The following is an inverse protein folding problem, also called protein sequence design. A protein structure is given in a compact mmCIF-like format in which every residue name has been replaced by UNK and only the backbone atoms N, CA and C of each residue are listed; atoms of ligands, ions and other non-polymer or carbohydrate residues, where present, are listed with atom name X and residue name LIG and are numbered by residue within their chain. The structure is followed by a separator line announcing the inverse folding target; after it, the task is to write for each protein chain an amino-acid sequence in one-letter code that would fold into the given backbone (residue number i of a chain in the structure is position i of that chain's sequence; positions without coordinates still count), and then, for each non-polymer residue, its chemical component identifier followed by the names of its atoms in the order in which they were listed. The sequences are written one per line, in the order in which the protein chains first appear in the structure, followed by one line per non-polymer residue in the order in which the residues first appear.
data_IF_484839380927
#
_entry.id   IF_484839380927
#
_cell.length_a   1.000
_cell.length_b   1.000
_cell.length_c   1.000
_cell.angle_alpha   90.00
_cell.angle_beta   90.00
_cell.angle_gamma   90.00
#
_symmetry.space_group_name_H-M   'P 1'
#
loop_
_entity.id
_entity.type
_entity.pdbx_description
1 polymer ?
#
# COMPACT_ATOMS: atom_id res chain seq x y z
N UNK A 1 -17.70 -5.98 26.87
CA UNK A 1 -16.95 -4.05 26.28
C UNK A 1 -15.37 -4.57 26.22
N UNK A 2 -15.12 -4.69 24.56
CA UNK A 2 -13.82 -5.08 24.85
C UNK A 2 -12.93 -4.23 23.91
N UNK A 3 -12.55 -3.03 24.19
CA UNK A 3 -12.65 -1.53 23.58
C UNK A 3 -11.30 -1.53 23.11
N UNK A 4 -10.66 -2.39 23.33
CA UNK A 4 -8.89 -1.98 22.63
C UNK A 4 -8.45 -3.47 21.51
N UNK A 5 -9.66 -4.22 21.41
CA UNK A 5 -9.79 -5.47 19.85
C UNK A 5 -10.01 -4.51 18.78
N UNK A 6 -11.16 -3.62 18.68
CA UNK A 6 -11.70 -2.63 17.16
C UNK A 6 -10.16 -1.99 16.83
N UNK A 7 -9.48 -1.32 18.21
CA UNK A 7 -8.57 -0.40 17.47
C UNK A 7 -7.22 -1.10 17.01
N UNK A 8 -6.89 -2.33 16.67
CA UNK A 8 -6.34 -2.98 16.65
C UNK A 8 -6.52 -3.24 14.43
N UNK A 9 -8.14 -3.87 15.05
CA UNK A 9 -8.73 -3.89 14.05
C UNK A 9 -8.56 -2.57 12.72
N UNK A 10 -8.66 -1.36 13.34
CA UNK A 10 -8.60 0.07 12.01
C UNK A 10 -7.56 0.21 12.04
N UNK A 11 -6.41 -0.54 12.94
CA UNK A 11 -4.93 -0.41 11.93
C UNK A 11 -4.24 -1.71 10.89
N UNK A 12 -5.25 -2.53 11.32
CA UNK A 12 -5.29 -3.46 10.42
C UNK A 12 -6.41 -3.41 8.98
N UNK A 13 -7.26 -2.33 9.01
CA UNK A 13 -8.11 -2.19 7.63
C UNK A 13 -7.49 -1.18 7.19
N UNK A 14 -6.57 -0.11 6.89
CA UNK A 14 -5.96 0.25 5.87
C UNK A 14 -5.61 -0.55 5.43
N UNK A 15 -4.77 -1.62 5.64
CA UNK A 15 -4.09 -3.07 4.06
C UNK A 15 -5.70 -3.71 3.84
N UNK A 16 -6.99 -3.10 4.26
CA UNK A 16 -7.91 -4.14 3.65
C UNK A 16 -8.19 -3.63 2.04
N UNK A 17 -7.58 -2.45 1.52
CA UNK A 17 -7.47 -2.36 0.15
C UNK A 17 -6.24 -3.51 -0.45
N UNK A 18 -5.62 -4.13 0.23
CA UNK A 18 -5.21 -5.43 -0.14
C UNK A 18 -6.47 -6.45 -0.61
N UNK A 19 -7.64 -5.90 -0.58
CA UNK A 19 -8.82 -6.83 -1.27
C UNK A 19 -8.66 -7.74 -2.75
N UNK A 20 -7.84 -7.62 -2.99
CA UNK A 20 -7.62 -8.47 -4.85
C UNK A 20 -6.30 -9.00 -4.83
N UNK A 21 -5.40 -9.30 -3.28
CA UNK A 21 -4.22 -10.39 -3.83
C UNK A 21 -2.89 -8.70 -4.14
N UNK A 22 -3.14 -7.78 -3.86
CA UNK A 22 -2.62 -7.09 -4.38
C UNK A 22 -1.45 -5.80 -3.97
N UNK A 23 -0.55 -5.95 -3.16
CA UNK A 23 0.33 -5.06 -2.60
C UNK A 23 1.03 -3.88 -3.25
N UNK A 24 0.95 -2.97 -2.09
CA UNK A 24 1.63 -1.18 -2.95
C UNK A 24 2.57 -0.96 -1.91
N UNK A 25 3.32 -0.35 -2.61
CA UNK A 25 4.39 0.07 -1.63
C UNK A 25 5.29 1.35 -2.66
N UNK A 26 5.35 2.42 -1.81
CA UNK A 26 6.14 3.36 -2.15
C UNK A 26 7.40 3.60 -2.10
N UNK A 27 8.07 4.37 -3.16
CA UNK A 27 9.78 4.26 -2.68
C UNK A 27 10.18 5.62 -4.09
N UNK A 28 11.31 6.23 -3.77
CA UNK A 28 12.06 6.87 -4.38
C UNK A 28 12.97 6.85 -5.50
N UNK A 29 13.01 7.10 -6.62
CA UNK A 29 14.16 6.68 -7.81
C UNK A 29 14.47 7.62 -8.39
N UNK A 30 15.70 8.02 -8.19
CA UNK A 30 16.22 9.40 -9.21
C UNK A 30 15.30 10.82 -9.19
N UNK A 31 15.29 11.08 -7.55
CA UNK A 31 14.14 12.07 -7.60
C UNK A 31 12.18 12.22 -7.76
N UNK A 32 11.99 10.70 -8.62
CA UNK A 32 10.90 10.72 -8.34
C UNK A 32 10.53 9.87 -7.30
N UNK A 33 8.73 10.09 -6.83
CA UNK A 33 8.23 9.46 -5.75
C UNK A 33 7.49 8.44 -6.82
N UNK A 34 7.42 7.52 -6.45
CA UNK A 34 7.09 6.19 -7.52
C UNK A 34 6.18 5.33 -6.44
N UNK A 35 4.79 5.48 -6.74
CA UNK A 35 3.96 4.17 -6.35
C UNK A 35 3.97 2.70 -7.21
N UNK A 36 4.22 1.36 -6.39
CA UNK A 36 4.45 0.27 -6.72
C UNK A 36 3.04 -0.53 -6.48
N UNK A 37 2.58 -1.20 -7.35
CA UNK A 37 1.43 -1.93 -7.16
C UNK A 37 2.15 -3.31 -7.13
N UNK A 38 2.08 -4.54 -6.77
CA UNK A 38 2.31 -6.07 -6.91
C UNK A 38 1.01 -6.80 -6.96
N UNK A 39 0.49 -7.22 -7.97
CA UNK A 39 -1.00 -8.35 -8.14
C UNK A 39 -0.23 -9.59 -8.26
N UNK A 40 -0.69 -10.72 -7.55
CA UNK A 40 -0.33 -11.94 -7.73
C UNK A 40 -0.48 -12.77 -9.56
N UNK A 41 -1.66 -11.92 -9.81
CA UNK A 41 -1.86 -12.39 -11.06
C UNK A 41 -1.71 -11.32 -12.13
N UNK A 42 -1.28 -10.25 -12.01
CA UNK A 42 -1.06 -9.62 -13.00
C UNK A 42 0.69 -8.37 -12.70
N UNK A 43 1.65 -9.27 -11.89
CA UNK A 43 2.42 -8.13 -12.44
C UNK A 43 2.52 -7.31 -10.91
N UNK A 44 4.09 -6.45 -11.07
CA UNK A 44 4.32 -5.12 -10.48
C UNK A 44 3.93 -3.84 -11.60
N UNK A 45 3.09 -3.07 -11.60
CA UNK A 45 3.17 -1.90 -11.90
C UNK A 45 3.63 -0.51 -10.89
N UNK A 46 4.50 0.03 -11.64
CA UNK A 46 4.62 1.47 -11.09
C UNK A 46 4.47 2.32 -11.50
N UNK A 47 3.94 3.51 -11.04
CA UNK A 47 3.84 4.84 -11.31
C UNK A 47 4.43 6.10 -10.55
N UNK A 48 4.21 7.11 -11.20
CA UNK A 48 4.98 8.41 -10.93
C UNK A 48 3.73 8.76 -10.03
N UNK A 49 4.36 9.21 -8.53
CA UNK A 49 3.42 10.12 -7.93
C UNK A 49 3.41 11.05 -7.32
N UNK A 50 4.59 11.83 -7.69
CA UNK A 50 5.65 13.01 -7.07
C UNK A 50 6.96 12.88 -7.59
N UNK A 51 7.27 14.21 -7.53
CA UNK A 51 8.55 14.22 -7.26
C UNK A 51 8.91 13.82 -5.23
N UNK A 52 10.38 12.99 -4.98
CA UNK A 52 10.91 12.45 -4.05
C UNK A 52 12.21 13.85 -3.74
N UNK A 53 11.93 14.67 -2.99
CA UNK A 53 12.82 15.63 -2.05
C UNK A 53 14.20 14.90 -1.51
#
# INVERSE_FOLDING_TARGET
MSRLVDRLLERVAPKATASAGCSYSNYCYRTLYMRRMCCLDQGCQSWVIGACG
#
